data_IF_476569219320
#
_entry.id   IF_476569219320
#
_cell.length_a   1.000
_cell.length_b   1.000
_cell.length_c   1.000
_cell.angle_alpha   90.00
_cell.angle_beta   90.00
_cell.angle_gamma   90.00
#
_symmetry.space_group_name_H-M   'P 1'
#
loop_
_entity.id
_entity.type
_entity.pdbx_description
1 polymer ?
#
# COMPACT_ATOMS: atom_id res chain seq x y z
N UNK A 1 19.64 0.42 14.53
CA UNK A 1 18.57 -0.93 14.51
C UNK A 1 16.95 -0.75 14.29
N UNK A 2 16.53 0.25 15.48
CA UNK A 2 15.03 0.10 15.36
C UNK A 2 14.09 0.43 14.02
N UNK A 3 14.97 1.81 13.44
CA UNK A 3 14.71 2.06 12.38
C UNK A 3 13.89 1.89 10.89
N UNK A 4 15.46 0.67 10.67
CA UNK A 4 15.41 -0.30 9.79
C UNK A 4 14.16 -1.51 9.92
N UNK A 5 14.27 -1.64 11.17
CA UNK A 5 12.89 -2.59 11.31
C UNK A 5 11.20 -2.02 11.11
N UNK A 6 11.56 -0.69 11.49
CA UNK A 6 9.92 -0.12 11.33
C UNK A 6 9.95 0.40 9.69
N UNK A 7 11.16 0.25 8.68
CA UNK A 7 11.12 1.18 7.70
C UNK A 7 11.03 -0.67 6.70
N UNK A 8 11.40 -1.31 7.14
CA UNK A 8 11.20 -2.93 6.62
C UNK A 8 9.51 -3.38 6.66
N UNK A 9 9.16 -3.18 7.75
CA UNK A 9 7.62 -3.18 8.33
C UNK A 9 6.18 -2.02 7.87
N UNK A 10 7.02 -1.25 7.60
CA UNK A 10 5.93 -0.44 6.79
C UNK A 10 6.08 -0.64 5.41
N UNK A 11 7.57 -0.61 4.34
CA UNK A 11 7.45 -0.78 3.15
C UNK A 11 6.44 -2.17 2.98
N UNK A 12 6.47 -3.62 3.82
CA UNK A 12 6.24 -4.85 3.33
C UNK A 12 4.85 -4.35 3.51
N UNK A 13 4.16 -3.99 4.71
CA UNK A 13 2.70 -3.92 5.04
C UNK A 13 2.13 -2.72 3.48
N UNK A 14 2.93 -1.76 3.49
CA UNK A 14 2.51 -0.84 2.38
C UNK A 14 2.64 -1.48 1.03
N UNK A 15 2.99 -2.22 0.66
CA UNK A 15 3.34 -2.91 -0.70
C UNK A 15 2.39 -3.92 -0.89
N UNK A 16 1.97 -5.13 0.41
CA UNK A 16 0.98 -5.62 0.55
C UNK A 16 -0.28 -5.17 0.20
N UNK A 17 -0.78 -4.28 0.89
CA UNK A 17 -2.17 -3.32 0.98
C UNK A 17 -2.04 -3.03 -0.85
N UNK A 18 -1.34 -2.33 -0.97
CA UNK A 18 -1.12 -1.95 -2.80
C UNK A 18 -1.54 -2.77 -3.59
N UNK A 19 -0.57 -4.17 -3.69
CA UNK A 19 -0.55 -5.47 -4.72
C UNK A 19 -2.10 -5.68 -4.20
N UNK A 20 -2.37 -5.81 -2.95
CA UNK A 20 -3.96 -6.40 -2.71
C UNK A 20 -5.09 -5.88 -3.42
N UNK A 21 -4.75 -4.37 -3.19
CA UNK A 21 -6.05 -3.79 -3.91
C UNK A 21 -5.63 -3.29 -5.35
N UNK A 22 -4.52 -3.17 -6.00
CA UNK A 22 -4.40 -3.30 -7.35
C UNK A 22 -5.29 -4.71 -7.98
N UNK A 23 -5.20 -6.06 -7.45
CA UNK A 23 -5.43 -7.59 -8.30
C UNK A 23 -6.84 -7.31 -7.27
N UNK A 24 -7.19 -7.03 -6.36
CA UNK A 24 -8.75 -6.95 -6.50
C UNK A 24 -9.79 -6.50 -7.22
N UNK A 25 -9.20 -4.70 -7.50
CA UNK A 25 -10.04 -4.08 -8.33
C UNK A 25 -9.75 -4.51 -9.58
N UNK A 26 -8.84 -5.06 -9.90
CA UNK A 26 -8.96 -6.21 -11.18
C UNK A 26 -9.52 -7.22 -11.03
N UNK A 27 -9.82 -7.93 -9.91
CA UNK A 27 -10.63 -9.11 -9.77
C UNK A 27 -12.11 -9.26 -10.34
N UNK A 28 -12.42 -7.54 -9.10
CA UNK A 28 -13.85 -7.27 -9.43
C UNK A 28 -14.27 -6.21 -10.36
N UNK A 29 -13.83 -6.09 -11.34
CA UNK A 29 -13.07 -5.02 -12.59
C UNK A 29 -15.09 -4.81 -13.14
N UNK A 30 -15.92 -5.86 -12.59
CA UNK A 30 -17.52 -5.68 -13.16
C UNK A 30 -18.17 -5.33 -12.07
N UNK A 31 -17.43 -5.17 -10.85
CA UNK A 31 -18.52 -4.08 -9.90
C UNK A 31 -17.73 -3.06 -9.33
N UNK A 32 -18.14 -2.13 -9.75
CA UNK A 32 -17.66 -0.55 -9.71
C UNK A 32 -17.86 -0.10 -8.28
N UNK A 33 -18.68 -0.43 -7.35
CA UNK A 33 -18.77 -0.28 -6.11
C UNK A 33 -17.43 -1.26 -5.03
N UNK A 34 -17.07 -2.42 -5.57
CA UNK A 34 -15.82 -3.34 -5.32
C UNK A 34 -15.06 -2.39 -5.50
N UNK A 35 -14.52 -2.01 -7.06
CA UNK A 35 -13.85 -1.33 -7.65
C UNK A 35 -13.20 -0.05 -6.67
N UNK A 36 -14.39 0.48 -6.46
CA UNK A 36 -14.09 2.26 -5.64
C UNK A 36 -13.17 1.97 -3.64
N UNK A 37 -13.82 1.06 -3.60
CA UNK A 37 -13.04 0.19 -2.32
C UNK A 37 -12.03 -0.16 -2.76
N UNK A 38 -11.64 -0.84 -3.84
CA UNK A 38 -10.24 -1.75 -3.77
C UNK A 38 -9.75 -0.49 -4.52
N UNK A 39 -9.96 0.87 -4.79
CA UNK A 39 -9.33 1.89 -5.28
C UNK A 39 -8.38 2.75 -4.19
N UNK A 40 -9.73 2.92 -2.80
CA UNK A 40 -9.27 3.32 -1.51
C UNK A 40 -8.38 2.60 -0.68
N UNK A 41 -8.46 1.49 -0.77
CA UNK A 41 -7.33 0.35 -0.17
C UNK A 41 -5.73 0.83 -1.36
N UNK A 42 -5.87 0.74 -2.60
CA UNK A 42 -4.74 0.77 -3.17
C UNK A 42 -3.88 2.39 -2.54
N UNK A 43 -5.05 3.28 -2.68
CA UNK A 43 -3.94 5.03 -2.43
C UNK A 43 -3.58 4.58 -1.22
N UNK A 44 -4.50 4.11 0.04
CA UNK A 44 -3.85 3.57 1.63
C UNK A 44 -2.15 2.91 1.56
N UNK A 45 -2.05 1.81 0.67
CA UNK A 45 -0.93 1.28 0.33
C UNK A 45 0.05 2.05 -0.25
N UNK A 46 -0.22 2.49 -1.27
CA UNK A 46 0.72 3.80 -2.07
C UNK A 46 1.16 4.56 -0.99
N UNK A 47 0.43 4.87 0.14
CA UNK A 47 0.70 6.49 1.01
C UNK A 47 1.47 5.87 1.95
N UNK A 48 1.40 4.68 2.22
CA UNK A 48 2.00 4.35 3.33
C UNK A 48 3.59 3.64 2.96
N UNK A 49 3.35 3.17 1.43
CA UNK A 49 4.71 2.81 0.85
C UNK A 49 5.59 3.50 0.49
N UNK A 50 5.44 4.98 0.01
CA UNK A 50 5.79 6.02 -0.33
C UNK A 50 6.34 6.88 1.24
N UNK A 51 5.52 7.32 2.29
CA UNK A 51 5.80 7.06 3.19
C UNK A 51 6.90 6.65 3.83
N UNK A 52 6.66 5.06 4.25
CA UNK A 52 8.41 4.77 4.19
C UNK A 52 9.39 4.67 3.42
N UNK A 53 9.40 4.76 2.07
CA UNK A 53 11.04 5.38 1.34
C UNK A 53 10.75 6.54 1.80
N UNK A 54 10.40 7.60 1.66
CA UNK A 54 10.79 8.86 2.29
C UNK A 54 10.84 8.95 3.57
N UNK A 55 10.60 8.36 4.80
CA UNK A 55 11.52 8.73 6.31
C UNK A 55 12.51 8.08 6.05
N UNK A 56 12.79 6.68 5.20
CA UNK A 56 13.83 6.46 5.22
C UNK A 56 14.91 7.07 4.29
N UNK A 57 14.81 8.02 3.34
CA UNK A 57 15.50 9.25 3.03
C UNK A 57 15.81 10.34 3.85
N UNK A 58 15.10 10.98 4.82
CA UNK A 58 15.39 12.04 5.26
C UNK A 58 16.15 11.48 7.14
N UNK A 59 15.56 10.00 7.08
CA UNK A 59 16.43 9.86 8.61
C UNK A 59 17.17 9.11 8.21
#
# INVERSE_FOLDING_TARGET
MKELILFALFLTVGLGVLIAGIVYMRKEKHDPESVKLYRVISIIGAVITAGSVLFRSIV
#
